data_IF_472459542238
#
_entry.id   IF_472459542238
#
_cell.length_a   1.000
_cell.length_b   1.000
_cell.length_c   1.000
_cell.angle_alpha   90.00
_cell.angle_beta   90.00
_cell.angle_gamma   90.00
#
_symmetry.space_group_name_H-M   'P 1'
#
loop_
_entity.id
_entity.type
_entity.pdbx_description
1 polymer ?
#
# COMPACT_ATOMS: atom_id res chain seq x y z
N UNK A 1 -9.93 -5.65 -18.08
CA UNK A 1 -11.71 -6.11 -18.64
C UNK A 1 -12.09 -6.28 -17.57
N UNK A 2 -13.73 -5.80 -17.57
CA UNK A 2 -14.28 -6.32 -16.26
C UNK A 2 -15.44 -7.16 -16.34
N UNK A 3 -15.31 -8.29 -15.28
CA UNK A 3 -16.09 -9.62 -15.94
C UNK A 3 -17.30 -9.04 -15.13
N UNK A 4 -18.70 -9.42 -15.99
CA UNK A 4 -20.08 -9.20 -14.91
C UNK A 4 -20.52 -10.50 -14.66
N UNK A 5 -19.79 -11.56 -15.00
CA UNK A 5 -20.47 -12.83 -14.47
C UNK A 5 -19.49 -13.89 -14.17
N UNK A 6 -18.98 -14.98 -13.83
CA UNK A 6 -18.36 -16.28 -13.39
C UNK A 6 -17.28 -15.49 -12.29
N UNK A 7 -16.23 -16.57 -11.62
CA UNK A 7 -15.05 -16.21 -10.65
C UNK A 7 -14.29 -14.95 -10.90
N UNK A 8 -14.09 -14.16 -10.14
CA UNK A 8 -13.30 -13.01 -10.51
C UNK A 8 -12.20 -13.39 -9.09
N UNK A 9 -11.20 -12.97 -9.58
CA UNK A 9 -9.76 -12.80 -8.64
C UNK A 9 -9.45 -11.86 -8.08
N UNK A 10 -10.00 -10.64 -8.15
CA UNK A 10 -9.81 -9.22 -7.65
C UNK A 10 -11.41 -9.01 -8.00
N UNK A 11 -11.47 -8.77 -6.40
CA UNK A 11 -12.91 -8.52 -5.97
C UNK A 11 -12.95 -7.26 -5.45
N UNK A 12 -13.33 -5.81 -6.26
CA UNK A 12 -13.13 -4.73 -5.82
C UNK A 12 -14.72 -4.28 -4.52
N UNK A 13 -14.47 -4.02 -3.87
CA UNK A 13 -15.57 -3.83 -2.94
C UNK A 13 -15.57 -1.83 -3.08
N UNK A 14 -16.65 -0.91 -2.66
CA UNK A 14 -16.91 0.50 -2.53
C UNK A 14 -17.41 0.43 -1.11
N UNK A 15 -17.73 -0.27 -0.17
CA UNK A 15 -18.15 -0.82 0.57
C UNK A 15 -16.89 -1.23 1.70
N UNK A 16 -16.79 -0.10 2.77
CA UNK A 16 -15.93 -1.00 3.90
C UNK A 16 -15.15 0.48 4.59
N UNK A 17 -13.97 -0.17 5.45
CA UNK A 17 -13.44 0.77 6.53
C UNK A 17 -11.81 1.11 5.36
N UNK A 18 -11.38 2.26 5.20
CA UNK A 18 -10.38 2.23 4.51
C UNK A 18 -9.98 1.81 3.28
N UNK A 19 -8.96 2.28 2.73
CA UNK A 19 -8.47 1.21 1.67
C UNK A 19 -7.53 0.49 1.19
N UNK A 20 -7.85 -0.57 0.60
CA UNK A 20 -6.55 -1.84 1.05
C UNK A 20 -6.83 -2.69 0.09
N UNK A 21 -6.13 -3.65 -0.63
CA UNK A 21 -5.82 -4.73 -0.90
C UNK A 21 -5.52 -6.04 -0.63
N UNK A 22 -5.74 -7.41 -0.86
CA UNK A 22 -4.88 -8.44 -0.85
C UNK A 22 -3.20 -8.43 -1.79
N UNK A 23 -2.72 -9.15 -1.32
CA UNK A 23 -1.29 -8.88 -1.89
C UNK A 23 -1.09 -9.59 -2.79
N UNK A 24 -0.80 -9.48 -4.20
CA UNK A 24 -0.69 -10.53 -5.19
C UNK A 24 -1.63 -11.74 -4.85
N UNK A 25 -0.90 -12.85 -5.40
CA UNK A 25 -1.99 -14.05 -5.56
C UNK A 25 -2.35 -14.54 -3.89
N UNK A 26 -2.38 -13.89 -2.83
CA UNK A 26 -2.74 -13.83 -1.47
C UNK A 26 -4.75 -13.47 -2.05
N UNK A 27 -5.18 -12.94 -3.16
CA UNK A 27 -6.53 -12.73 -3.39
C UNK A 27 -6.93 -14.10 -3.70
N UNK A 28 -6.24 -15.26 -3.78
CA UNK A 28 -6.80 -16.75 -4.32
C UNK A 28 -6.88 -17.73 -2.71
N UNK A 29 -6.27 -17.00 -1.62
CA UNK A 29 -6.38 -17.78 -0.60
C UNK A 29 -7.64 -17.34 0.68
N UNK A 30 -8.57 -18.79 -0.28
CA UNK A 30 -10.08 -18.68 0.19
C UNK A 30 -10.35 -19.19 1.93
N UNK A 31 -9.14 -19.10 2.53
CA UNK A 31 -9.28 -19.79 3.72
C UNK A 31 -8.82 -17.95 4.31
N UNK A 32 -8.81 -16.95 3.59
CA UNK A 32 -8.09 -15.56 3.89
C UNK A 32 -9.28 -14.35 3.46
N UNK A 33 -9.98 -15.07 1.70
CA UNK A 33 -10.54 -14.04 1.32
C UNK A 33 -11.85 -15.13 0.73
N UNK A 34 -12.63 -15.52 1.20
CA UNK A 34 -13.80 -16.35 0.68
C UNK A 34 -13.97 -15.77 -0.54
N UNK A 35 -14.94 -16.55 -1.62
CA UNK A 35 -15.34 -16.40 -2.89
C UNK A 35 -16.65 -15.56 -2.82
N UNK A 36 -16.80 -14.89 -2.06
CA UNK A 36 -18.28 -13.92 -2.00
C UNK A 36 -17.37 -12.67 -0.95
N UNK A 37 -16.05 -12.65 -0.36
CA UNK A 37 -16.08 -11.46 0.16
C UNK A 37 -14.73 -10.68 -0.85
N UNK A 38 -14.72 -9.46 -0.62
CA UNK A 38 -13.88 -8.85 -1.76
C UNK A 38 -12.20 -9.12 -1.29
N UNK A 39 -11.45 -8.70 -2.21
CA UNK A 39 -10.06 -8.87 -1.94
C UNK A 39 -9.17 -7.57 -2.22
N UNK A 40 -9.89 -6.32 -2.53
CA UNK A 40 -9.95 -5.08 -2.60
C UNK A 40 -11.45 -3.74 -2.47
N UNK A 41 -10.89 -3.24 -1.57
CA UNK A 41 -11.35 -2.08 -1.35
C UNK A 41 -10.94 -0.44 -1.09
N UNK A 42 -11.85 -0.01 -1.98
CA UNK A 42 -11.74 1.40 -2.38
C UNK A 42 -12.66 2.55 -1.69
N UNK A 43 -13.28 2.09 -0.74
CA UNK A 43 -13.68 2.83 0.72
C UNK A 43 -14.05 4.90 0.26
N UNK A 44 -13.25 5.43 -0.30
CA UNK A 44 -13.24 6.23 -0.65
C UNK A 44 -14.10 6.65 -1.57
N UNK A 45 -15.11 6.93 -1.95
CA UNK A 45 -16.36 7.45 -3.12
C UNK A 45 -15.64 8.60 -3.66
N UNK A 46 -15.57 8.01 -5.40
CA UNK A 46 -15.00 9.37 -6.17
C UNK A 46 -15.65 10.25 -6.07
N UNK A 47 -17.00 10.38 -6.13
CA UNK A 47 -18.18 12.00 -5.68
C UNK A 47 -17.44 12.64 -4.79
N UNK A 48 -17.10 12.40 -3.49
CA UNK A 48 -16.61 12.58 -2.49
C UNK A 48 -14.74 13.18 -2.82
N UNK A 49 -13.95 12.64 -3.88
CA UNK A 49 -12.75 13.19 -3.86
C UNK A 49 -12.46 13.71 -5.15
N UNK A 50 -11.02 14.28 -5.36
CA UNK A 50 -10.32 14.78 -6.83
C UNK A 50 -10.26 13.19 -7.38
N UNK A 51 -10.29 13.55 -8.59
CA UNK A 51 -9.66 12.55 -9.66
C UNK A 51 -8.25 12.25 -9.63
N UNK A 52 -7.48 12.95 -9.07
CA UNK A 52 -5.81 12.66 -8.54
C UNK A 52 -6.31 12.06 -7.57
N UNK A 53 -7.15 11.91 -6.39
CA UNK A 53 -6.96 10.97 -5.21
C UNK A 53 -7.50 9.88 -5.61
N UNK A 54 -8.42 9.63 -6.63
CA UNK A 54 -9.32 8.44 -7.37
C UNK A 54 -8.26 7.85 -8.12
N UNK A 55 -7.46 8.55 -9.13
CA UNK A 55 -6.40 8.10 -9.57
C UNK A 55 -5.00 7.09 -8.69
N UNK A 56 -4.89 8.20 -7.78
CA UNK A 56 -3.66 7.70 -7.05
C UNK A 56 -4.00 6.28 -6.28
N UNK A 57 -5.59 6.65 -5.18
CA UNK A 57 -6.03 5.33 -4.64
C UNK A 57 -5.96 4.35 -5.56
N UNK A 58 -6.58 4.00 -6.83
CA UNK A 58 -6.31 3.01 -8.17
C UNK A 58 -5.32 2.73 -7.95
N UNK A 59 -3.89 3.12 -8.66
CA UNK A 59 -2.48 3.29 -8.86
C UNK A 59 -2.18 1.87 -7.58
N UNK A 60 -2.33 2.83 -6.29
CA UNK A 60 -1.84 2.27 -5.36
C UNK A 60 -2.42 0.65 -4.88
N UNK A 61 -3.87 0.63 -4.85
CA UNK A 61 -4.35 -0.62 -3.94
C UNK A 61 -4.56 -1.62 -5.31
N UNK A 62 -3.84 -1.33 -6.19
CA UNK A 62 -3.91 -2.41 -7.83
C UNK A 62 -2.22 -2.42 -7.66
N UNK A 63 -1.56 -1.85 -7.53
CA UNK A 63 -0.25 -2.19 -6.84
C UNK A 63 -0.37 -3.45 -6.08
N UNK A 64 -0.99 -3.19 -5.05
CA UNK A 64 -1.01 -4.18 -3.67
C UNK A 64 -1.39 -5.66 -4.91
N UNK A 65 -2.62 -5.11 -5.47
CA UNK A 65 -3.02 -6.94 -6.46
C UNK A 65 -2.07 -6.97 -7.29
N UNK A 66 -1.10 -6.46 -7.66
CA UNK A 66 0.11 -7.01 -8.62
C UNK A 66 1.21 -7.68 -7.75
N UNK A 67 0.98 -7.93 -6.28
CA UNK A 67 1.98 -7.81 -5.03
C UNK A 67 2.98 -6.82 -4.76
N UNK A 68 2.92 -5.64 -4.78
CA UNK A 68 3.68 -4.37 -4.64
C UNK A 68 3.42 -4.68 -3.04
N UNK A 69 4.01 -4.37 -2.15
CA UNK A 69 4.61 -4.01 -0.81
C UNK A 69 4.75 -2.37 -0.86
N UNK A 70 4.14 -1.82 0.39
CA UNK A 70 4.47 -0.31 0.72
C UNK A 70 5.74 -0.05 0.87
N UNK A 71 6.07 0.69 0.11
CA UNK A 71 8.04 1.13 -0.08
C UNK A 71 8.72 1.30 1.25
N UNK A 72 8.15 2.06 2.30
CA UNK A 72 8.37 1.95 3.79
C UNK A 72 8.64 1.06 3.90
N UNK A 73 8.12 -0.18 3.88
CA UNK A 73 8.30 -1.33 4.01
C UNK A 73 9.44 -2.20 3.62
N UNK A 74 9.80 -1.58 2.55
CA UNK A 74 11.00 -2.06 1.86
C UNK A 74 12.48 -2.16 2.39
N UNK A 75 13.26 -3.55 1.96
CA UNK A 75 14.55 -3.60 2.77
C UNK A 75 15.57 -2.45 2.79
N UNK A 76 15.24 -2.07 1.70
CA UNK A 76 16.59 -1.11 0.98
C UNK A 76 15.26 0.86 1.71
N UNK A 77 14.66 0.71 2.62
CA UNK A 77 13.98 1.75 2.88
C UNK A 77 14.99 2.93 3.88
N UNK A 78 15.56 2.02 4.82
CA UNK A 78 16.33 2.86 6.09
C UNK A 78 15.99 4.36 6.63
N UNK A 79 14.48 4.12 6.61
CA UNK A 79 13.83 5.21 7.22
C UNK A 79 14.25 5.22 8.69
N UNK A 80 14.50 6.71 9.24
CA UNK A 80 14.96 6.71 10.67
C UNK A 80 14.40 7.14 11.50
N UNK A 81 12.97 6.53 11.82
CA UNK A 81 11.97 6.36 12.82
C UNK A 81 12.26 7.13 13.88
N UNK A 82 11.36 8.52 14.43
CA UNK A 82 10.92 8.70 15.51
C UNK A 82 10.17 7.93 16.07
N UNK A 83 10.25 6.60 16.68
CA UNK A 83 9.22 5.85 17.03
C UNK A 83 8.37 6.50 17.79
N UNK A 84 8.96 7.19 18.87
CA UNK A 84 8.09 7.67 19.91
C UNK A 84 6.86 9.00 19.69
N UNK A 85 7.23 9.37 18.94
CA UNK A 85 6.33 10.35 17.83
C UNK A 85 5.19 9.94 17.24
N UNK A 86 5.68 8.78 16.52
CA UNK A 86 4.80 8.30 15.49
C UNK A 86 3.93 7.13 16.40
N UNK A 87 4.01 6.54 17.29
CA UNK A 87 3.06 6.27 18.42
C UNK A 87 2.46 7.01 18.93
N UNK A 88 2.62 8.17 19.63
CA UNK A 88 1.93 9.42 19.68
C UNK A 88 0.82 9.10 19.02
N UNK A 89 1.02 9.79 17.95
CA UNK A 89 0.64 10.37 16.81
C UNK A 89 -0.27 9.14 16.70
N UNK A 90 -0.38 8.27 16.09
CA UNK A 90 -1.38 7.01 15.83
C UNK A 90 -2.02 6.47 16.38
N UNK A 91 -2.00 6.42 18.05
CA UNK A 91 -2.86 6.11 19.33
C UNK A 91 -4.36 7.43 19.12
N UNK A 92 -3.94 8.54 18.36
CA UNK A 92 -4.89 9.32 18.50
C UNK A 92 -5.86 8.90 17.21
N UNK A 93 -7.39 9.11 17.21
CA UNK A 93 -8.15 9.34 16.14
C UNK A 93 -7.70 9.74 14.86
N UNK A 94 -7.94 9.32 13.78
CA UNK A 94 -8.68 8.39 13.77
C UNK A 94 -8.66 7.07 13.44
N UNK A 95 -7.24 6.82 13.62
CA UNK A 95 -6.38 5.51 13.64
C UNK A 95 -6.63 4.56 15.62
N UNK A 96 -6.44 5.29 16.37
CA UNK A 96 -6.24 5.06 17.77
C UNK A 96 -5.79 3.89 17.72
N UNK A 97 -4.45 3.26 17.11
CA UNK A 97 -3.46 2.67 16.82
C UNK A 97 -2.77 2.10 18.10
N UNK A 98 -2.83 0.73 18.13
CA UNK A 98 -1.71 0.10 19.43
C UNK A 98 -0.33 0.39 18.81
N UNK A 99 1.03 0.17 19.78
CA UNK A 99 2.25 0.11 19.43
C UNK A 99 2.56 -1.09 18.19
N UNK A 100 1.63 -2.06 19.07
CA UNK A 100 2.08 -3.25 17.93
C UNK A 100 1.43 -3.23 16.39
N UNK A 101 0.21 -2.26 16.48
CA UNK A 101 -0.32 -2.12 15.14
C UNK A 101 0.77 -1.12 14.09
N UNK A 102 1.28 -0.11 15.19
CA UNK A 102 2.08 0.99 14.30
C UNK A 102 3.29 0.03 14.20
N UNK A 103 3.91 -0.64 15.09
CA UNK A 103 5.07 -1.58 14.81
C UNK A 103 5.00 -2.56 13.06
N UNK A 104 3.99 -3.26 13.14
CA UNK A 104 3.31 -4.04 11.84
C UNK A 104 3.12 -3.19 10.64
N UNK A 105 2.24 -2.05 10.80
CA UNK A 105 1.66 -0.96 9.68
C UNK A 105 2.70 0.11 9.40
N UNK A 106 3.37 0.38 10.16
CA UNK A 106 4.36 1.34 9.45
C UNK A 106 6.21 1.14 9.78
N UNK A 107 6.34 0.30 10.85
CA UNK A 107 7.68 -0.10 11.04
C UNK A 107 8.49 -1.44 10.27
N UNK A 108 7.58 -2.20 10.14
CA UNK A 108 8.00 -3.72 9.35
C UNK A 108 8.34 -3.19 8.30
N UNK A 109 9.67 -4.18 7.99
CA UNK A 109 10.58 -3.97 7.38
C UNK A 109 10.66 -5.45 6.74
N UNK A 110 10.30 -6.03 5.33
CA UNK A 110 10.31 -7.24 4.91
C UNK A 110 11.88 -7.66 5.14
N UNK A 111 11.99 -9.14 4.81
CA UNK A 111 13.56 -10.21 4.67
C UNK A 111 13.93 -9.56 3.42
N UNK A 112 15.00 -9.39 3.37
CA UNK A 112 16.21 -9.26 1.95
C UNK A 112 15.92 -10.64 0.95
N UNK A 113 15.74 -11.93 1.70
CA UNK A 113 15.62 -12.88 1.44
C UNK A 113 14.65 -13.81 0.62
N UNK A 114 13.67 -13.08 1.20
CA UNK A 114 12.37 -13.16 0.68
C UNK A 114 11.26 -11.88 -0.14
N UNK A 115 11.87 -11.20 -0.44
CA UNK A 115 11.87 -10.33 -1.16
C UNK A 115 12.41 -10.38 -2.50
N UNK A 116 11.71 -9.66 -3.61
CA UNK A 116 12.23 -8.95 -4.56
C UNK A 116 11.87 -7.30 -4.22
N UNK A 117 13.08 -6.59 -4.42
CA UNK A 117 13.27 -5.02 -4.77
C UNK A 117 14.01 -4.30 -5.05
N UNK A 118 13.98 -2.84 -5.22
CA UNK A 118 14.68 -2.18 -5.98
C UNK A 118 15.61 -1.16 -5.10
N UNK A 119 16.37 -0.33 -5.08
CA UNK A 119 16.88 0.48 -3.65
C UNK A 119 15.13 1.71 -4.16
N UNK A 120 15.05 2.03 -2.65
CA UNK A 120 14.42 2.76 -1.76
C UNK A 120 13.33 3.82 -3.17
N UNK A 121 12.45 4.33 -2.92
CA UNK A 121 12.20 4.88 -4.31
C UNK A 121 11.32 6.01 -3.68
N UNK A 122 12.08 7.01 -3.25
CA UNK A 122 10.72 8.21 -2.63
C UNK A 122 9.79 9.02 -3.23
N UNK A 123 9.73 8.51 -4.40
CA UNK A 123 8.76 8.72 -5.30
C UNK A 123 7.86 8.04 -5.67
N UNK A 124 7.34 6.62 -5.10
CA UNK A 124 7.14 5.18 -6.00
C UNK A 124 5.59 5.80 -4.78
N UNK A 125 4.44 5.34 -6.24
CA UNK A 125 2.76 5.59 -5.62
C UNK A 125 2.75 4.25 -4.69
N UNK A 126 3.88 3.42 -4.17
CA UNK A 126 3.62 2.49 -3.12
C UNK A 126 3.96 3.14 -1.70
N UNK A 127 4.43 4.34 -1.66
CA UNK A 127 5.19 4.95 -0.61
C UNK A 127 4.16 5.89 0.01
N UNK A 128 3.61 5.20 1.62
CA UNK A 128 2.85 6.58 2.35
C UNK A 128 3.88 7.72 2.62
N UNK A 129 2.62 8.99 2.90
CA UNK A 129 2.92 10.21 3.51
C UNK A 129 3.29 10.29 4.41
N UNK A 130 4.31 10.44 4.98
CA UNK A 130 5.38 10.82 6.59
C UNK A 130 5.66 12.38 7.02
N UNK A 131 5.32 12.96 8.00
CA UNK A 131 6.01 14.46 8.04
C UNK A 131 6.57 14.43 8.53
N UNK A 132 7.65 15.59 8.34
CA UNK A 132 9.23 15.36 9.23
C UNK A 132 9.27 15.07 10.32
N UNK A 133 8.11 15.35 10.99
CA UNK A 133 8.42 15.50 12.99
C UNK A 133 8.19 13.77 13.14
N UNK A 134 7.98 12.33 11.71
CA UNK A 134 8.21 11.14 12.02
C UNK A 134 9.65 11.12 12.14
N UNK A 135 10.55 11.64 11.24
CA UNK A 135 12.01 10.96 11.43
C UNK A 135 13.07 11.96 12.36
N UNK A 136 14.41 11.01 12.27
CA UNK A 136 14.94 11.48 13.15
C UNK A 136 16.11 12.31 12.94
N UNK A 137 15.76 13.01 10.85
CA UNK A 137 16.60 13.36 10.36
C UNK A 137 15.63 15.32 9.87
N UNK A 138 14.36 15.06 9.53
CA UNK A 138 13.55 16.04 9.43
C UNK A 138 13.33 15.38 7.83
N UNK A 139 13.68 14.28 7.29
CA UNK A 139 12.86 13.82 6.06
C UNK A 139 11.56 13.85 6.39
N UNK A 140 10.83 14.28 5.03
CA UNK A 140 9.02 14.43 4.75
C UNK A 140 9.16 13.35 3.34
N UNK A 141 8.29 13.00 3.27
CA UNK A 141 7.67 11.69 2.37
C UNK A 141 6.39 12.53 1.90
N UNK A 142 6.17 13.23 0.97
CA UNK A 142 5.05 13.37 0.64
C UNK A 142 4.13 12.84 0.09
N UNK A 143 2.75 12.62 -0.38
CA UNK A 143 1.96 11.88 -1.13
C UNK A 143 1.97 11.81 -2.84
N UNK A 144 2.63 10.48 -2.93
CA UNK A 144 2.71 10.38 -4.16
C UNK A 144 1.43 10.44 -5.23
N UNK A 145 1.09 10.47 -6.07
CA UNK A 145 -0.23 10.05 -7.12
C UNK A 145 0.05 9.87 -8.20
N UNK A 146 1.13 9.64 -9.16
CA UNK A 146 2.10 8.94 -10.30
C UNK A 146 2.62 7.90 -10.27
N UNK A 147 2.70 6.99 -10.96
CA UNK A 147 3.79 5.51 -10.92
C UNK A 147 5.30 6.71 -11.19
N UNK A 148 6.17 6.35 -10.50
CA UNK A 148 7.89 6.80 -11.08
C UNK A 148 8.09 5.81 -12.02
N UNK A 149 9.24 6.03 -12.63
CA UNK A 149 9.89 5.30 -13.72
C UNK A 149 10.11 4.03 -13.18
N UNK A 150 10.71 4.00 -11.45
CA UNK A 150 10.94 2.70 -11.10
C UNK A 150 9.94 1.74 -10.76
N UNK A 151 8.44 2.57 -10.04
CA UNK A 151 7.28 1.48 -10.75
C UNK A 151 6.83 0.69 -11.77
N UNK A 152 7.32 1.39 -12.88
CA UNK A 152 6.92 0.92 -14.25
C UNK A 152 8.15 0.33 -14.18
N UNK A 153 9.08 0.38 -14.35
CA UNK A 153 10.62 -0.89 -15.06
C UNK A 153 10.50 -1.49 -13.73
N UNK A 154 9.74 -1.71 -12.27
CA UNK A 154 9.83 -3.05 -11.73
C UNK A 154 8.38 -3.69 -12.13
N UNK A 155 7.93 -3.42 -12.63
CA UNK A 155 6.37 -3.88 -12.87
C UNK A 155 6.66 -4.79 -13.87
N UNK A 156 7.69 -4.01 -15.23
CA UNK A 156 7.64 -4.54 -16.46
C UNK A 156 9.09 -5.18 -16.29
N UNK A 157 9.66 -5.34 -15.39
CA UNK A 157 11.00 -6.33 -15.40
C UNK A 157 9.89 -7.80 -14.73
N UNK A 158 9.50 -7.43 -13.79
CA UNK A 158 8.61 -9.03 -12.96
C UNK A 158 7.67 -9.88 -13.85
N UNK A 159 6.64 -8.59 -14.57
CA UNK A 159 6.00 -8.99 -15.63
C UNK A 159 5.74 -9.03 -17.34
N UNK A 160 7.25 -9.32 -17.50
CA UNK A 160 7.78 -9.22 -19.00
C UNK A 160 7.43 -10.11 -20.42
N UNK A 161 6.97 -10.95 -19.34
CA UNK A 161 6.40 -12.43 -20.56
C UNK A 161 5.37 -12.83 -20.44
N UNK A 162 4.32 -11.76 -19.74
CA UNK A 162 2.39 -11.92 -19.51
C UNK A 162 1.49 -10.89 -20.81
#
# INVERSE_FOLDING_TARGET
MHVTSGDAEIRVTFEGVGNWSALGTDALLTQVFPPDAPTLCLSELPSAISSSRVDRLARHEFGHALGLIHEHSSPAAGIRWDRETVYAALAQPPNSWTREQVDHNVFQVYDRTTTNFTEFDPESVMLYAFPAEWTLDGVTFPENSTLSQRDEDFVRTNYADV
#
